data_IF_148142642127
#
_entry.id   IF_148142642127
#
_cell.length_a   1.000
_cell.length_b   1.000
_cell.length_c   1.000
_cell.angle_alpha   90.00
_cell.angle_beta   90.00
_cell.angle_gamma   90.00
#
_symmetry.space_group_name_H-M   'P 1'
#
loop_
_entity.id
_entity.type
_entity.pdbx_description
1 polymer ?
#
# COMPACT_ATOMS: atom_id res chain seq x y z
N UNK A 1 -0.96 -92.86 77.93
CA UNK A 1 -0.47 -93.34 76.44
C UNK A 1 -1.61 -91.54 76.33
N UNK A 2 -1.00 -90.71 75.71
CA UNK A 2 -1.17 -89.41 75.48
C UNK A 2 -0.12 -88.39 75.26
N UNK A 3 1.02 -88.13 75.63
CA UNK A 3 2.03 -87.43 75.34
C UNK A 3 3.00 -87.43 74.27
N UNK A 4 2.19 -88.23 73.15
CA UNK A 4 2.33 -87.97 71.25
C UNK A 4 2.13 -87.03 70.82
N UNK A 5 1.04 -86.69 71.08
CA UNK A 5 0.17 -85.55 70.02
C UNK A 5 0.30 -84.26 70.31
N UNK A 6 0.86 -83.58 71.01
CA UNK A 6 1.74 -81.94 70.80
C UNK A 6 2.63 -81.83 70.32
N UNK A 7 3.05 -82.79 69.96
CA UNK A 7 5.01 -82.17 68.99
C UNK A 7 4.69 -82.14 68.11
N UNK A 8 3.73 -82.72 67.05
CA UNK A 8 3.64 -83.16 65.39
C UNK A 8 2.84 -81.85 64.84
N UNK A 9 2.09 -80.92 66.14
CA UNK A 9 1.20 -79.81 65.68
C UNK A 9 2.23 -78.89 65.33
N UNK A 10 3.47 -78.56 65.89
CA UNK A 10 4.40 -77.53 65.73
C UNK A 10 4.84 -77.10 64.58
N UNK A 11 5.54 -78.22 64.05
CA UNK A 11 6.13 -78.89 63.30
C UNK A 11 5.27 -78.16 61.56
N UNK A 12 3.98 -79.11 61.79
CA UNK A 12 3.73 -78.46 60.60
C UNK A 12 2.83 -77.23 60.15
N UNK A 13 2.72 -76.72 61.47
CA UNK A 13 2.76 -75.15 61.97
C UNK A 13 3.58 -74.26 61.02
N UNK A 14 4.81 -74.48 61.63
CA UNK A 14 6.12 -73.89 61.03
C UNK A 14 5.85 -73.61 59.56
N UNK A 15 6.11 -75.23 59.05
CA UNK A 15 6.13 -75.64 57.49
C UNK A 15 5.62 -74.67 56.75
N UNK A 16 3.91 -74.25 57.21
CA UNK A 16 2.82 -73.52 56.16
C UNK A 16 2.92 -72.46 56.18
N UNK A 17 3.72 -71.62 57.51
CA UNK A 17 4.15 -70.03 57.80
C UNK A 17 5.28 -70.11 56.59
N UNK A 18 6.05 -70.64 57.01
CA UNK A 18 7.89 -71.08 56.36
C UNK A 18 7.23 -71.01 54.45
N UNK A 19 6.12 -72.07 53.77
CA UNK A 19 5.61 -71.57 52.99
C UNK A 19 4.89 -70.37 52.18
N UNK A 20 3.44 -69.95 52.71
CA UNK A 20 3.26 -69.03 53.02
C UNK A 20 3.99 -67.99 52.42
N UNK A 21 5.12 -67.32 53.70
CA UNK A 21 6.05 -66.68 53.55
C UNK A 21 7.09 -66.44 52.22
N UNK A 22 7.22 -67.89 51.40
CA UNK A 22 7.87 -68.04 50.23
C UNK A 22 6.68 -67.49 48.98
N UNK A 23 5.62 -67.90 49.13
CA UNK A 23 4.80 -67.18 48.05
C UNK A 23 4.53 -65.96 47.95
N UNK A 24 4.56 -65.51 49.25
CA UNK A 24 3.92 -63.76 49.30
C UNK A 24 5.65 -63.28 48.52
N UNK A 25 6.30 -63.73 48.79
CA UNK A 25 8.00 -63.22 48.45
C UNK A 25 8.04 -63.36 47.10
N UNK A 26 7.58 -64.36 46.10
CA UNK A 26 7.23 -64.67 45.00
C UNK A 26 6.03 -63.75 44.15
N UNK A 27 5.57 -63.79 44.81
CA UNK A 27 4.71 -62.48 44.27
C UNK A 27 4.70 -61.21 44.55
N UNK A 28 5.29 -60.49 45.43
CA UNK A 28 6.46 -59.52 45.54
C UNK A 28 7.10 -59.55 44.52
N UNK A 29 8.04 -59.95 44.21
CA UNK A 29 9.36 -60.05 42.83
C UNK A 29 8.42 -60.31 42.28
N UNK A 30 7.50 -60.90 41.41
CA UNK A 30 6.78 -61.08 40.04
C UNK A 30 5.91 -59.75 40.32
N UNK A 31 5.19 -59.10 41.18
CA UNK A 31 4.70 -57.73 41.04
C UNK A 31 5.81 -56.68 40.78
N UNK A 32 7.06 -56.49 41.43
CA UNK A 32 8.07 -55.63 41.21
C UNK A 32 8.53 -55.74 39.64
N UNK A 33 8.39 -57.13 38.66
CA UNK A 33 9.27 -57.05 37.52
C UNK A 33 7.63 -56.47 36.42
N UNK A 34 6.92 -56.74 37.00
CA UNK A 34 5.85 -56.28 36.29
C UNK A 34 5.95 -54.51 36.60
N UNK A 35 5.84 -54.50 37.42
CA UNK A 35 6.19 -52.59 37.36
C UNK A 35 7.10 -52.37 36.72
N UNK A 36 8.06 -52.94 36.52
CA UNK A 36 9.46 -52.32 36.40
C UNK A 36 9.53 -52.77 34.72
N UNK A 37 9.09 -53.74 34.20
CA UNK A 37 8.16 -53.58 33.01
C UNK A 37 7.66 -52.72 32.14
N UNK A 38 6.43 -52.65 33.09
CA UNK A 38 5.63 -51.73 32.60
C UNK A 38 6.61 -49.93 33.01
N UNK A 39 7.33 -49.68 33.82
CA UNK A 39 7.60 -48.18 33.74
C UNK A 39 8.73 -48.39 32.71
N UNK A 40 9.52 -48.99 32.60
CA UNK A 40 10.37 -48.93 31.46
C UNK A 40 9.46 -49.17 29.71
N UNK A 41 8.38 -49.50 29.48
CA UNK A 41 7.38 -49.37 28.59
C UNK A 41 7.11 -47.81 28.60
N UNK A 42 6.48 -47.76 29.43
CA UNK A 42 5.98 -46.62 29.66
C UNK A 42 7.06 -45.06 29.74
N UNK A 43 8.36 -45.11 29.63
CA UNK A 43 9.11 -44.16 29.71
C UNK A 43 10.06 -44.46 28.65
N UNK A 44 9.96 -45.56 27.88
CA UNK A 44 9.97 -45.54 25.93
C UNK A 44 9.39 -45.24 25.20
N UNK A 45 7.65 -45.46 25.27
CA UNK A 45 6.36 -44.28 24.86
C UNK A 45 6.79 -42.90 24.88
N UNK A 46 6.91 -42.55 26.51
CA UNK A 46 7.14 -40.80 26.60
C UNK A 46 8.81 -40.74 25.35
N UNK A 47 9.54 -41.01 25.75
CA UNK A 47 10.79 -40.42 25.03
C UNK A 47 10.57 -40.36 23.12
N UNK A 48 9.60 -41.71 23.07
CA UNK A 48 9.30 -41.53 21.58
C UNK A 48 8.33 -40.61 21.27
N UNK A 49 7.23 -40.28 21.80
CA UNK A 49 6.42 -38.88 22.17
C UNK A 49 7.10 -37.70 21.74
N UNK A 50 8.00 -37.59 22.34
CA UNK A 50 8.26 -36.50 22.65
C UNK A 50 9.38 -36.17 21.20
N UNK A 51 10.32 -37.25 20.43
CA UNK A 51 11.01 -37.10 19.63
C UNK A 51 9.71 -36.78 18.16
N UNK A 52 8.72 -37.40 18.04
CA UNK A 52 8.20 -37.48 17.40
C UNK A 52 7.63 -35.97 17.61
N UNK A 53 7.24 -35.32 18.74
CA UNK A 53 6.81 -34.01 18.64
C UNK A 53 8.01 -32.90 18.10
N UNK A 54 9.10 -32.87 18.26
CA UNK A 54 10.51 -32.70 17.70
C UNK A 54 10.45 -32.70 16.14
N UNK A 55 10.04 -33.67 15.63
CA UNK A 55 11.09 -33.85 14.41
C UNK A 55 9.21 -33.54 13.53
N UNK A 56 8.29 -33.28 13.80
CA UNK A 56 6.64 -33.08 13.52
C UNK A 56 6.92 -30.98 13.91
N UNK A 57 7.23 -30.28 14.72
CA UNK A 57 7.77 -29.37 14.95
C UNK A 57 8.80 -28.53 14.42
N UNK A 58 10.13 -28.96 14.12
CA UNK A 58 10.54 -29.22 13.04
C UNK A 58 10.32 -28.85 11.16
N UNK A 59 9.61 -29.56 11.54
CA UNK A 59 8.69 -29.67 9.53
C UNK A 59 7.99 -28.70 9.52
N UNK A 60 7.26 -28.69 10.53
CA UNK A 60 6.16 -27.24 10.47
C UNK A 60 6.58 -26.12 10.27
N UNK A 61 7.54 -25.90 10.69
CA UNK A 61 8.99 -24.26 10.74
C UNK A 61 9.64 -24.56 9.19
N UNK A 62 9.75 -25.65 8.80
CA UNK A 62 10.60 -25.33 7.41
C UNK A 62 8.86 -25.04 6.43
N UNK A 63 7.88 -25.39 6.71
CA UNK A 63 6.86 -25.20 5.84
C UNK A 63 6.02 -23.63 5.83
N UNK A 64 6.18 -23.16 7.36
CA UNK A 64 6.27 -22.13 7.54
C UNK A 64 7.01 -20.83 6.62
N UNK A 65 8.26 -21.38 6.62
CA UNK A 65 9.22 -20.23 6.23
C UNK A 65 9.23 -20.74 4.59
N UNK A 66 8.86 -22.08 4.04
CA UNK A 66 8.93 -21.94 2.45
C UNK A 66 7.36 -20.96 2.20
N UNK A 67 6.37 -21.09 2.94
CA UNK A 67 5.00 -20.46 2.50
C UNK A 67 5.52 -18.72 3.03
N UNK A 68 6.43 -18.54 3.41
CA UNK A 68 6.81 -16.96 3.51
C UNK A 68 7.71 -16.31 2.32
N UNK A 69 8.40 -17.80 1.96
CA UNK A 69 8.98 -17.47 0.79
C UNK A 69 8.25 -17.26 0.05
N UNK A 70 7.15 -18.19 -0.86
CA UNK A 70 6.40 -18.04 -1.92
C UNK A 70 5.91 -16.48 -2.00
N UNK A 71 5.34 -15.97 -0.97
CA UNK A 71 4.10 -15.21 -0.68
C UNK A 71 5.25 -13.55 -1.56
N UNK A 72 6.68 -13.99 -0.54
CA UNK A 72 7.38 -12.52 -0.84
C UNK A 72 7.31 -12.87 -2.28
N UNK A 73 8.16 -13.56 -2.83
CA UNK A 73 8.31 -13.60 -4.10
C UNK A 73 6.98 -13.29 -5.36
N UNK A 74 6.20 -14.09 -4.60
CA UNK A 74 4.63 -13.63 -5.73
C UNK A 74 4.31 -11.73 -5.37
N UNK A 75 4.57 -11.37 -4.55
CA UNK A 75 4.49 -10.15 -4.28
C UNK A 75 5.93 -9.36 -4.88
N UNK A 76 7.23 -9.73 -4.86
CA UNK A 76 8.04 -9.53 -5.96
C UNK A 76 7.61 -9.40 -7.46
N UNK A 77 7.43 -10.27 -7.56
CA UNK A 77 6.70 -10.56 -9.12
C UNK A 77 5.55 -9.66 -9.52
N UNK A 78 4.45 -9.22 -8.47
CA UNK A 78 3.29 -8.48 -8.69
C UNK A 78 4.10 -6.94 -8.88
N UNK A 79 4.84 -7.05 -8.01
CA UNK A 79 5.83 -5.52 -8.25
C UNK A 79 6.64 -4.99 -9.72
N UNK A 80 7.53 -5.89 -9.79
CA UNK A 80 8.05 -6.14 -11.58
C UNK A 80 7.21 -6.25 -11.98
N UNK A 81 6.03 -6.59 -11.93
CA UNK A 81 5.13 -6.78 -13.12
C UNK A 81 4.73 -5.28 -13.70
N UNK A 82 4.04 -4.66 -12.19
CA UNK A 82 4.03 -3.16 -12.17
C UNK A 82 4.38 -2.46 -12.75
N UNK A 83 6.12 -2.30 -12.70
CA UNK A 83 7.25 -1.88 -12.93
C UNK A 83 7.36 -1.77 -14.58
N UNK A 84 7.05 -3.02 -15.00
CA UNK A 84 7.24 -3.11 -16.02
C UNK A 84 5.97 -2.76 -17.03
N UNK A 85 4.94 -2.68 -16.97
CA UNK A 85 3.94 -2.14 -17.47
C UNK A 85 4.02 -0.64 -17.46
N UNK A 86 4.36 0.24 -16.44
CA UNK A 86 4.58 1.26 -16.58
C UNK A 86 5.83 1.79 -17.08
N UNK A 87 6.96 1.00 -17.43
CA UNK A 87 7.79 0.80 -18.81
C UNK A 87 7.72 0.74 -19.78
N UNK A 88 6.57 0.58 -20.21
CA UNK A 88 5.84 0.41 -21.48
C UNK A 88 4.80 1.03 -21.83
N UNK A 89 4.02 1.68 -21.04
CA UNK A 89 3.06 2.53 -21.65
C UNK A 89 4.19 3.98 -21.82
N UNK A 90 5.49 4.46 -20.75
CA UNK A 90 6.67 5.28 -21.36
C UNK A 90 7.04 5.43 -22.37
N UNK A 91 7.34 4.23 -22.96
CA UNK A 91 7.84 3.80 -24.34
C UNK A 91 6.84 3.85 -25.01
N UNK A 92 5.91 3.63 -24.85
CA UNK A 92 4.49 3.92 -25.93
C UNK A 92 3.76 5.31 -26.52
N UNK A 93 4.02 6.10 -24.77
CA UNK A 93 3.95 7.35 -25.47
C UNK A 93 4.99 7.96 -25.94
N UNK A 94 6.45 7.81 -25.73
CA UNK A 94 7.57 8.20 -26.82
C UNK A 94 7.50 7.62 -28.23
N UNK A 95 7.09 6.25 -28.51
CA UNK A 95 6.94 6.33 -29.58
C UNK A 95 6.09 6.70 -29.97
N UNK A 96 5.01 7.15 -29.57
CA UNK A 96 3.68 8.02 -29.75
C UNK A 96 4.45 9.62 -30.33
N UNK A 97 4.94 9.94 -29.74
CA UNK A 97 5.52 11.54 -29.73
C UNK A 97 6.66 11.64 -30.71
N UNK A 98 7.37 10.36 -30.87
CA UNK A 98 8.61 10.36 -32.50
C UNK A 98 7.63 10.28 -33.78
N UNK A 99 6.72 8.89 -33.92
CA UNK A 99 6.13 9.28 -35.44
C UNK A 99 4.62 10.09 -35.35
N UNK A 100 4.72 11.19 -34.33
CA UNK A 100 3.70 12.32 -34.68
C UNK A 100 5.36 13.41 -34.99
N UNK A 101 6.42 13.17 -35.20
CA UNK A 101 7.32 14.35 -35.40
C UNK A 101 7.39 14.28 -36.75
N UNK A 102 6.54 14.50 -38.38
CA UNK A 102 6.41 14.96 -38.91
C UNK A 102 5.30 16.72 -39.04
N UNK A 103 6.19 17.47 -38.78
CA UNK A 103 6.03 18.84 -39.45
C UNK A 103 5.30 19.29 -38.34
N UNK A 104 4.97 19.26 -37.28
CA UNK A 104 4.35 20.71 -36.62
C UNK A 104 5.33 21.40 -36.01
N UNK A 105 5.03 22.68 -36.82
CA UNK A 105 5.35 23.87 -36.34
C UNK A 105 4.98 24.13 -34.95
N UNK A 106 5.76 24.09 -34.00
CA UNK A 106 5.17 24.57 -32.24
C UNK A 106 3.95 25.00 -32.06
N UNK A 107 2.89 25.26 -31.39
CA UNK A 107 2.15 25.98 -31.31
C UNK A 107 2.50 26.78 -30.18
N UNK A 108 2.71 28.68 -30.08
CA UNK A 108 2.59 29.38 -29.52
C UNK A 108 1.41 30.57 -28.77
N UNK A 109 1.02 30.43 -27.17
CA UNK A 109 0.40 30.96 -26.85
C UNK A 109 0.69 30.82 -25.29
N UNK A 110 -0.15 31.95 -24.69
CA UNK A 110 -0.18 31.92 -23.44
C UNK A 110 -1.84 32.41 -22.49
N UNK A 111 -1.73 31.43 -21.58
CA UNK A 111 -3.03 31.71 -21.56
C UNK A 111 -2.85 31.96 -19.62
N UNK A 112 -3.68 32.55 -18.56
CA UNK A 112 -3.73 32.54 -17.22
C UNK A 112 -5.09 32.51 -16.73
N UNK A 113 -5.19 31.17 -15.98
CA UNK A 113 -6.30 30.98 -14.87
C UNK A 113 -5.84 31.51 -13.17
N UNK A 114 -7.10 31.39 -13.13
CA UNK A 114 -6.90 31.41 -11.44
C UNK A 114 -7.20 30.00 -10.66
N UNK A 115 -6.27 29.24 -10.06
CA UNK A 115 -6.79 27.71 -9.59
C UNK A 115 -6.59 27.98 -7.93
N UNK A 116 -7.86 27.14 -7.52
CA UNK A 116 -8.24 27.02 -6.37
C UNK A 116 -7.34 25.98 -5.40
N UNK A 117 -7.25 26.21 -4.30
CA UNK A 117 -6.20 25.65 -3.17
C UNK A 117 -6.68 25.26 -2.08
N UNK A 118 -6.46 24.52 -1.44
CA UNK A 118 -6.80 24.18 0.30
C UNK A 118 -5.22 24.20 0.65
N UNK A 119 -5.05 24.91 1.76
CA UNK A 119 -4.04 25.00 2.57
C UNK A 119 -4.68 23.92 4.10
N UNK A 120 -3.88 23.42 4.58
CA UNK A 120 -4.48 22.57 6.40
C UNK A 120 -3.48 23.63 7.14
N UNK A 121 -4.08 23.99 7.87
CA UNK A 121 -3.65 25.03 8.97
C UNK A 121 -3.04 23.88 10.18
N UNK A 122 -2.35 23.61 10.68
CA UNK A 122 -1.93 22.76 11.47
C UNK A 122 -1.44 23.71 12.73
N UNK A 123 -2.61 24.03 13.81
CA UNK A 123 -2.24 24.75 15.13
C UNK A 123 -1.60 23.84 16.45
N UNK A 124 -1.33 24.05 17.21
CA UNK A 124 -1.28 22.77 18.18
C UNK A 124 -2.24 22.60 19.02
N UNK A 125 -3.55 22.57 18.63
CA UNK A 125 -4.76 22.27 19.33
C UNK A 125 -5.82 22.00 18.56
N UNK A 126 -5.26 22.10 17.07
CA UNK A 126 -6.88 21.79 15.91
C UNK A 126 -6.06 22.26 14.78
N UNK A 127 -6.92 21.21 13.58
CA UNK A 127 -6.45 21.46 12.33
C UNK A 127 -7.69 22.53 11.55
N UNK A 128 -7.22 23.40 11.17
CA UNK A 128 -7.72 23.60 10.09
C UNK A 128 -7.70 24.14 9.11
N UNK A 129 -9.01 24.40 7.77
CA UNK A 129 -8.47 24.35 6.50
C UNK A 129 -8.39 25.69 5.75
N UNK A 130 -8.18 26.37 4.82
CA UNK A 130 -8.24 27.71 4.39
C UNK A 130 -7.70 27.54 3.30
N UNK A 131 -8.91 28.34 2.18
CA UNK A 131 -8.78 28.70 1.00
C UNK A 131 -7.80 29.56 0.22
N UNK A 132 -7.28 29.18 -0.49
CA UNK A 132 -6.43 30.07 -0.95
C UNK A 132 -6.33 30.24 -2.59
N UNK A 133 -6.72 31.58 -3.39
CA UNK A 133 -6.47 31.55 -4.55
C UNK A 133 -4.97 31.60 -4.95
N UNK A 134 -4.56 30.67 -6.09
CA UNK A 134 -3.17 30.82 -6.70
C UNK A 134 -3.17 31.14 -8.09
N UNK A 135 -2.48 31.63 -8.80
CA UNK A 135 -2.38 32.10 -10.13
C UNK A 135 -1.55 31.23 -10.82
N UNK A 136 -2.01 30.37 -12.14
CA UNK A 136 -1.77 29.34 -13.18
C UNK A 136 -1.43 30.45 -14.22
N UNK A 137 -0.16 30.47 -14.94
CA UNK A 137 0.22 30.98 -16.19
C UNK A 137 0.61 30.07 -16.98
N UNK A 138 0.12 29.26 -17.95
CA UNK A 138 0.05 28.44 -18.74
C UNK A 138 1.25 29.42 -20.64
N UNK A 139 2.46 28.73 -20.56
CA UNK A 139 2.75 29.19 -21.51
C UNK A 139 3.08 27.99 -22.83
N UNK A 140 2.69 28.10 -24.01
CA UNK A 140 3.44 27.28 -24.99
C UNK A 140 4.33 27.69 -25.92
N UNK A 141 5.06 27.41 -26.07
CA UNK A 141 6.28 27.21 -26.59
C UNK A 141 6.60 26.18 -27.91
N UNK A 142 7.24 26.47 -28.67
CA UNK A 142 8.32 25.65 -29.82
C UNK A 142 9.33 24.80 -28.86
N UNK A 143 9.01 23.00 -29.51
CA UNK A 143 9.57 22.50 -28.17
C UNK A 143 9.69 20.82 -28.95
N UNK A 144 9.60 20.44 -27.86
CA UNK A 144 9.36 18.53 -28.11
C UNK A 144 8.73 18.00 -27.17
N UNK A 145 7.52 18.58 -27.12
CA UNK A 145 6.63 18.26 -26.29
C UNK A 145 6.63 17.81 -24.66
N UNK A 146 7.02 18.69 -24.33
CA UNK A 146 7.51 18.17 -22.85
C UNK A 146 6.21 19.21 -21.72
N UNK A 147 5.86 18.81 -20.67
CA UNK A 147 5.24 19.30 -20.18
C UNK A 147 5.99 19.91 -18.67
N UNK A 148 6.67 21.36 -18.48
CA UNK A 148 7.25 21.55 -17.90
C UNK A 148 6.30 22.49 -16.60
N UNK A 149 6.90 22.21 -15.25
CA UNK A 149 5.68 23.10 -13.99
C UNK A 149 6.83 23.59 -13.48
N UNK A 150 6.87 25.34 -13.07
CA UNK A 150 7.22 25.53 -12.45
C UNK A 150 6.58 26.25 -11.34
N UNK A 151 6.86 25.68 -10.07
CA UNK A 151 5.73 26.20 -8.49
C UNK A 151 6.50 26.26 -7.89
N UNK A 152 6.25 27.55 -6.75
CA UNK A 152 6.04 28.22 -5.27
C UNK A 152 5.70 27.51 -4.80
N UNK A 153 4.88 26.45 -4.98
CA UNK A 153 4.33 25.90 -3.81
C UNK A 153 5.26 24.35 -3.05
N UNK A 154 5.48 24.28 -2.12
CA UNK A 154 6.16 23.31 -1.49
C UNK A 154 5.62 21.86 -1.93
N UNK A 155 4.59 21.39 -2.06
CA UNK A 155 3.88 20.34 -2.63
C UNK A 155 2.95 20.23 -3.64
N UNK A 156 4.37 20.69 -4.60
CA UNK A 156 3.75 20.57 -6.08
C UNK A 156 3.35 19.00 -7.03
N UNK A 157 3.76 18.23 -6.28
CA UNK A 157 4.03 16.96 -7.49
C UNK A 157 2.58 16.79 -7.88
N UNK A 158 1.84 16.66 -7.59
CA UNK A 158 -0.03 16.48 -8.07
C UNK A 158 -0.15 17.49 -9.00
N UNK A 159 0.26 19.09 -9.24
CA UNK A 159 -0.02 19.96 -10.15
C UNK A 159 0.78 19.42 -11.13
N UNK A 160 2.16 18.71 -10.90
CA UNK A 160 2.68 18.14 -12.72
C UNK A 160 2.12 17.08 -12.72
N UNK A 161 1.55 16.07 -12.05
CA UNK A 161 0.68 15.34 -12.58
C UNK A 161 -0.27 15.81 -13.24
N UNK A 162 -1.49 16.51 -12.73
CA UNK A 162 -2.70 17.12 -13.29
C UNK A 162 -2.01 17.65 -15.10
N UNK A 163 -1.43 18.57 -14.81
CA UNK A 163 -0.51 19.42 -16.44
C UNK A 163 -0.48 18.09 -17.16
N UNK A 164 0.18 17.23 -16.87
CA UNK A 164 0.43 15.81 -18.09
C UNK A 164 -0.76 15.39 -18.42
N UNK A 165 -1.49 15.38 -17.25
CA UNK A 165 -2.93 14.62 -17.94
C UNK A 165 -3.93 15.73 -18.51
N UNK A 166 -4.02 17.04 -18.14
CA UNK A 166 -4.65 18.20 -19.18
C UNK A 166 -4.04 18.12 -20.41
N UNK A 167 -2.38 18.16 -20.62
CA UNK A 167 -2.21 18.07 -22.04
C UNK A 167 -2.23 16.61 -22.93
N UNK A 168 -2.58 15.71 -22.68
CA UNK A 168 -3.48 14.60 -23.15
C UNK A 168 -4.81 14.96 -23.18
N UNK A 169 -5.42 15.39 -22.61
CA UNK A 169 -6.79 15.60 -22.70
C UNK A 169 -6.78 16.66 -23.86
N UNK A 170 -6.11 17.63 -23.80
CA UNK A 170 -6.28 18.85 -25.02
C UNK A 170 -6.39 18.30 -26.08
N UNK A 171 -5.09 17.77 -26.31
CA UNK A 171 -4.66 17.01 -27.38
C UNK A 171 -5.59 15.97 -27.89
N UNK A 172 -6.20 15.04 -27.56
CA UNK A 172 -7.56 14.42 -27.81
C UNK A 172 -8.98 15.22 -27.55
N UNK A 173 -9.60 16.25 -27.12
CA UNK A 173 -10.44 17.14 -27.51
C UNK A 173 -10.02 17.83 -28.55
N UNK A 174 -9.08 18.41 -28.37
CA UNK A 174 -9.09 19.65 -29.69
C UNK A 174 -8.17 18.79 -30.70
N UNK A 175 -7.95 17.92 -30.73
CA UNK A 175 -7.74 17.02 -32.45
C UNK A 175 -6.21 17.68 -32.82
N UNK A 176 -5.28 18.12 -31.66
CA UNK A 176 -3.84 18.99 -31.72
C UNK A 176 -3.12 18.49 -31.66
N UNK A 177 -1.70 18.52 -31.95
CA UNK A 177 -0.65 17.70 -31.53
C UNK A 177 0.26 18.83 -30.86
N UNK A 178 0.58 18.23 -29.61
CA UNK A 178 1.38 19.43 -28.53
C UNK A 178 3.09 18.45 -28.87
N UNK A 179 2.86 17.42 -29.36
CA UNK A 179 4.62 16.80 -29.86
C UNK A 179 5.14 18.01 -30.45
N UNK A 180 5.20 18.76 -30.53
CA UNK A 180 5.96 19.27 -31.22
C UNK A 180 6.47 20.84 -30.60
N UNK A 181 5.57 20.95 -29.23
CA UNK A 181 4.96 22.19 -28.48
C UNK A 181 5.54 21.77 -26.97
N UNK A 182 6.53 22.27 -25.97
CA UNK A 182 6.72 22.46 -24.60
C UNK A 182 5.17 23.45 -23.97
N UNK A 183 5.01 22.63 -23.06
CA UNK A 183 3.70 23.31 -22.24
C UNK A 183 4.40 23.48 -21.00
N UNK A 184 4.70 24.79 -20.45
CA UNK A 184 4.98 25.87 -19.14
C UNK A 184 4.08 26.08 -18.26
N UNK A 185 4.07 25.48 -17.39
CA UNK A 185 2.75 25.84 -16.58
C UNK A 185 2.93 26.51 -15.39
N UNK A 186 3.54 27.97 -14.76
CA UNK A 186 4.37 28.31 -13.79
C UNK A 186 2.88 28.47 -12.87
N UNK A 187 3.05 28.39 -11.61
CA UNK A 187 2.01 28.43 -10.40
C UNK A 187 2.65 29.57 -9.13
N UNK A 188 2.10 31.04 -8.99
CA UNK A 188 2.48 31.72 -8.21
C UNK A 188 1.53 31.44 -7.27
N UNK A 189 2.14 31.67 -5.86
CA UNK A 189 1.53 31.71 -4.84
C UNK A 189 1.49 33.31 -4.01
N UNK A 190 0.93 33.91 -3.15
CA UNK A 190 0.87 34.86 -2.58
C UNK A 190 1.46 34.57 -1.27
N UNK A 191 2.90 34.70 -0.84
CA UNK A 191 3.34 33.32 0.37
C UNK A 191 3.56 32.47 -0.21
N UNK A 192 4.05 31.45 1.63
CA UNK A 192 4.22 30.33 1.32
C UNK A 192 3.14 29.52 1.94
N UNK A 193 2.56 29.13 0.32
CA UNK A 193 1.12 27.76 0.73
C UNK A 193 1.79 26.61 0.46
N UNK A 194 1.53 25.98 1.30
CA UNK A 194 1.71 24.77 1.47
C UNK A 194 0.44 23.71 1.24
N UNK A 195 -0.19 23.64 -0.27
CA UNK A 195 -1.37 23.36 -0.72
C UNK A 195 -1.04 21.40 -0.51
N UNK A 196 -2.58 21.34 0.04
CA UNK A 196 -2.98 19.42 0.04
C UNK A 196 -3.53 18.62 -0.67
N UNK A 197 -4.66 20.14 -2.09
CA UNK A 197 -4.82 18.96 -3.09
C UNK A 197 -4.49 19.76 -4.32
N UNK A 198 -3.40 19.58 -4.44
CA UNK A 198 -2.81 19.59 -6.11
C UNK A 198 -3.62 19.39 -7.54
N UNK A 199 -4.21 18.24 -7.43
CA UNK A 199 -5.11 17.51 -8.16
C UNK A 199 -6.60 18.34 -9.10
N UNK A 200 -6.92 19.23 -7.74
CA UNK A 200 -8.18 19.74 -7.91
C UNK A 200 -8.30 20.86 -8.60
N UNK A 201 -6.84 21.41 -9.56
CA UNK A 201 -7.22 22.40 -10.09
C UNK A 201 -6.70 22.14 -11.53
N UNK A 202 -6.18 20.26 -11.77
CA UNK A 202 -6.40 19.79 -13.31
C UNK A 202 -7.61 20.58 -14.11
N UNK A 203 -8.70 20.65 -14.22
CA UNK A 203 -9.74 20.92 -14.90
C UNK A 203 -9.29 22.60 -15.12
N UNK A 204 -8.68 23.69 -14.02
CA UNK A 204 -8.48 24.67 -14.49
C UNK A 204 -7.40 24.73 -15.44
N UNK A 205 -6.32 24.05 -15.09
CA UNK A 205 -5.13 23.71 -16.18
C UNK A 205 -5.74 23.54 -17.40
N UNK A 206 -6.18 22.34 -18.07
CA UNK A 206 -7.13 22.16 -19.08
C UNK A 206 -6.96 23.34 -19.76
N UNK A 207 -8.62 24.10 -19.23
CA UNK A 207 -9.04 25.04 -19.82
C UNK A 207 -7.44 26.30 -20.06
N UNK A 208 -7.08 26.68 -19.33
CA UNK A 208 -5.45 27.25 -19.49
C UNK A 208 -5.09 26.81 -20.48
N UNK A 209 -4.30 25.74 -20.76
CA UNK A 209 -3.95 25.04 -22.22
C UNK A 209 -5.13 24.98 -23.15
N UNK A 210 -6.57 25.09 -23.30
CA UNK A 210 -7.16 24.89 -24.37
C UNK A 210 -7.27 26.71 -25.05
N UNK A 211 -7.13 27.60 -23.76
CA UNK A 211 -6.82 28.88 -24.17
C UNK A 211 -5.64 29.48 -24.74
N UNK A 212 -4.71 28.94 -23.70
CA UNK A 212 -3.72 29.10 -25.20
C UNK A 212 -3.00 28.46 -26.14
N UNK A 213 -3.55 27.22 -26.39
CA UNK A 213 -3.81 26.88 -28.21
C UNK A 213 -4.76 27.34 -29.11
N UNK A 214 -5.97 27.90 -28.46
CA UNK A 214 -6.95 28.62 -29.35
C UNK A 214 -6.89 30.32 -29.46
N UNK A 215 -5.92 30.74 -28.73
CA UNK A 215 -5.48 32.55 -28.13
C UNK A 215 -6.67 33.34 -27.75
N UNK A 216 -8.07 32.39 -27.07
CA UNK A 216 -8.91 33.09 -26.43
C UNK A 216 -8.86 33.40 -25.16
N UNK A 217 -9.01 34.37 -24.43
CA UNK A 217 -9.19 35.14 -23.31
C UNK A 217 -9.95 33.87 -21.90
N UNK A 218 -9.63 34.25 -20.72
CA UNK A 218 -10.16 33.28 -19.91
C UNK A 218 -11.09 34.58 -19.57
N UNK A 219 -12.54 34.30 -19.18
CA UNK A 219 -13.71 35.13 -18.32
C UNK A 219 -12.78 35.58 -17.20
N UNK A 220 -12.90 37.15 -16.94
CA UNK A 220 -12.47 37.54 -15.66
C UNK A 220 -13.64 37.35 -14.63
N UNK A 221 -13.14 37.11 -13.13
CA UNK A 221 -14.49 36.71 -12.21
C UNK A 221 -15.11 35.24 -12.31
N UNK A 222 -14.26 34.77 -13.34
CA UNK A 222 -15.12 32.76 -13.00
C UNK A 222 -13.88 31.93 -12.50
N UNK A 223 -13.96 31.32 -11.56
CA UNK A 223 -13.45 30.36 -10.78
C UNK A 223 -13.80 28.86 -11.17
N UNK A 224 -13.05 27.92 -11.29
CA UNK A 224 -13.36 26.82 -11.03
C UNK A 224 -12.31 25.95 -10.37
N UNK A 225 -13.25 24.97 -9.87
CA UNK A 225 -11.96 24.04 -9.18
C UNK A 225 -12.77 22.46 -9.83
N UNK A 226 -11.63 21.13 -9.50
CA UNK A 226 -11.86 20.10 -10.53
C UNK A 226 -10.58 19.15 -10.90
N UNK A 227 -10.89 18.20 -10.39
CA UNK A 227 -9.60 16.93 -10.87
C UNK A 227 -9.82 16.93 -12.78
N UNK A 228 -9.07 16.85 -13.55
CA UNK A 228 -9.53 16.43 -14.61
C UNK A 228 -8.98 14.52 -14.80
N UNK A 229 -9.92 13.70 -15.24
CA UNK A 229 -9.68 12.46 -15.86
C UNK A 229 -9.09 12.05 -17.33
N UNK A 230 -8.32 11.15 -17.16
CA UNK A 230 -7.99 10.96 -18.80
C UNK A 230 -9.11 10.87 -19.87
N UNK A 231 -10.17 10.81 -19.74
CA UNK A 231 -11.24 10.73 -20.21
C UNK A 231 -11.61 12.41 -20.63
N UNK A 232 -11.49 13.21 -20.11
CA UNK A 232 -11.76 14.19 -19.98
C UNK A 232 -12.76 15.16 -19.73
N UNK A 233 -13.35 13.75 -18.15
CA UNK A 233 -14.58 14.40 -17.11
C UNK A 233 -13.32 15.43 -16.06
N UNK A 234 -14.58 16.02 -15.86
CA UNK A 234 -14.31 16.13 -14.38
C UNK A 234 -14.64 15.48 -13.10
N UNK A 235 -13.79 15.24 -12.30
CA UNK A 235 -13.33 14.43 -10.96
C UNK A 235 -13.66 15.13 -10.00
N UNK A 236 -14.56 14.59 -8.59
CA UNK A 236 -14.29 15.16 -7.46
C UNK A 236 -13.13 15.65 -7.24
N UNK A 237 -13.69 17.04 -5.90
CA UNK A 237 -12.47 17.49 -5.03
C UNK A 237 -13.05 17.49 -3.83
N UNK A 238 -11.98 18.12 -3.11
CA UNK A 238 -12.25 18.30 -1.36
C UNK A 238 -12.56 19.68 -1.03
N UNK A 239 -12.80 20.09 -0.06
CA UNK A 239 -12.32 21.69 0.81
C UNK A 239 -13.68 22.61 -0.69
N UNK A 240 -14.36 22.20 -0.83
CA UNK A 240 -15.49 22.97 -1.78
C UNK A 240 -15.95 24.01 -0.60
N UNK A 241 -16.42 24.06 0.19
CA UNK A 241 -16.73 25.41 1.05
C UNK A 241 -15.45 26.35 1.27
N UNK A 242 -14.10 26.28 1.15
CA UNK A 242 -13.13 27.07 1.35
C UNK A 242 -12.96 27.61 0.55
N UNK A 243 -12.60 26.85 -0.61
CA UNK A 243 -12.36 27.63 -2.09
C UNK A 243 -13.98 28.23 -2.55
N UNK A 244 -14.90 27.91 -2.36
CA UNK A 244 -15.63 28.88 -3.05
C UNK A 244 -15.77 30.16 -1.99
N UNK A 245 -15.51 30.13 -0.83
CA UNK A 245 -15.04 31.28 0.30
C UNK A 245 -14.06 32.36 -0.11
N UNK A 246 -12.67 31.18 -0.97
CA UNK A 246 -11.89 31.51 -1.05
C UNK A 246 -11.97 32.72 -2.51
N UNK A 247 -12.66 32.00 -3.68
CA UNK A 247 -13.03 32.31 -4.76
C UNK A 247 -13.57 34.16 -4.83
N UNK A 248 -15.10 33.64 -3.71
CA UNK A 248 -16.30 34.85 -3.72
C UNK A 248 -14.99 36.44 -2.52
N UNK A 249 -13.92 36.05 -1.85
CA UNK A 249 -12.88 36.98 -1.62
C UNK A 249 -11.69 37.72 -2.26
N UNK A 250 -11.71 36.60 -3.34
CA UNK A 250 -10.98 37.50 -4.87
C UNK A 250 -11.93 38.21 -5.35
N UNK A 251 -12.94 37.81 -5.84
CA UNK A 251 -14.09 38.79 -6.32
C UNK A 251 -14.93 38.03 -7.58
N UNK A 252 -14.83 36.82 -7.00
CA UNK A 252 -15.70 35.92 -8.14
C UNK A 252 -17.25 36.19 -8.57
N UNK A 253 -17.46 36.35 -9.55
CA UNK A 253 -19.05 36.88 -10.55
C UNK A 253 -19.90 35.66 -10.53
N UNK A 254 -20.35 35.75 -10.42
CA UNK A 254 -21.91 34.09 -10.67
C UNK A 254 -22.01 34.33 -11.85
#
# INVERSE_FOLDING_TARGET
MGWCFMFEDGEKREAVVGAERRRGHTLLALSLIVNVLLGSVCGYLYIQDAQLGGELAEQASAVNELTLKTVALEQQLNMTASQLVYYKELASYLAGSAASSGNSTGLIGRARVPILAVQATQSFLQAGYEGHVLQADVELVEGHGRVLVNTEVINGQDIQASARTAATVVESLMGVSLSGTDVILTVRAEGSVEVVDGSSAGGAITVAIMAAVTGHGIVDGVYMTGTINSDGSIGEVGGVPYKALAAAEDGAET
#
